data_IF_647962773704
#
_entry.id   IF_647962773704
#
_cell.length_a   1.000
_cell.length_b   1.000
_cell.length_c   1.000
_cell.angle_alpha   90.00
_cell.angle_beta   90.00
_cell.angle_gamma   90.00
#
_symmetry.space_group_name_H-M   'P 1'
#
loop_
_entity.id
_entity.type
_entity.pdbx_description
1 polymer ?
#
# COMPACT_ATOMS: atom_id res chain seq x y z
N UNK A 1 22.01 21.57 24.78
CA UNK A 1 22.46 20.11 24.37
C UNK A 1 22.98 20.05 23.24
N UNK A 2 24.12 19.42 23.17
CA UNK A 2 25.21 19.15 22.01
C UNK A 2 24.87 18.19 21.41
N UNK A 3 24.21 18.08 20.63
CA UNK A 3 24.18 16.19 19.93
C UNK A 3 24.98 16.33 18.49
N UNK A 4 25.74 15.18 18.71
CA UNK A 4 26.97 14.82 17.78
C UNK A 4 26.32 13.43 16.85
N UNK A 5 26.35 13.82 15.60
CA UNK A 5 25.57 12.78 14.57
C UNK A 5 26.90 12.04 14.03
N UNK A 6 27.17 10.74 14.28
CA UNK A 6 27.58 9.80 14.04
C UNK A 6 27.21 8.52 13.00
N UNK A 7 27.90 8.34 11.74
CA UNK A 7 27.83 7.38 10.25
C UNK A 7 28.62 6.49 10.05
N UNK A 8 28.25 5.45 9.73
CA UNK A 8 29.33 4.73 9.09
C UNK A 8 29.79 5.04 7.79
N UNK A 9 30.55 4.86 7.27
CA UNK A 9 31.45 5.54 6.43
C UNK A 9 31.54 4.35 5.14
N UNK A 10 30.99 3.31 5.42
CA UNK A 10 31.04 2.73 4.21
C UNK A 10 32.24 1.44 4.16
N UNK A 11 33.29 1.61 4.90
CA UNK A 11 34.11 1.06 5.11
C UNK A 11 34.69 0.66 6.56
N UNK A 12 33.35 0.07 7.10
CA UNK A 12 33.14 -0.48 8.96
C UNK A 12 34.08 0.31 9.96
N UNK A 13 34.08 1.65 9.11
CA UNK A 13 34.65 3.12 10.17
C UNK A 13 33.83 4.18 10.50
N UNK A 14 33.35 4.20 11.65
CA UNK A 14 32.34 5.03 12.09
C UNK A 14 32.57 6.84 12.32
N UNK A 15 32.11 7.13 11.53
CA UNK A 15 32.66 8.80 11.49
C UNK A 15 31.88 9.98 12.17
N UNK A 16 32.49 11.25 12.61
CA UNK A 16 31.26 12.20 12.69
C UNK A 16 31.09 13.41 11.39
N UNK A 17 30.66 13.98 11.65
CA UNK A 17 30.47 14.99 10.93
C UNK A 17 31.13 15.98 9.98
N UNK A 18 32.68 15.85 10.65
CA UNK A 18 33.39 16.50 9.84
C UNK A 18 34.68 15.01 9.28
N UNK A 19 33.78 13.94 9.22
CA UNK A 19 34.69 12.42 8.97
C UNK A 19 36.04 11.71 9.86
N UNK A 20 35.97 12.43 10.83
CA UNK A 20 36.65 12.06 11.99
C UNK A 20 36.46 10.63 12.38
N UNK A 21 37.41 9.86 12.63
CA UNK A 21 37.42 8.60 12.83
C UNK A 21 37.06 8.71 14.39
N UNK A 22 36.17 8.43 14.71
CA UNK A 22 35.81 8.18 16.57
C UNK A 22 36.14 6.64 16.53
N UNK A 23 37.23 5.98 17.69
CA UNK A 23 37.29 4.93 18.03
C UNK A 23 36.25 4.35 19.00
N UNK A 24 34.71 4.37 18.70
CA UNK A 24 33.98 3.56 19.29
C UNK A 24 34.22 2.10 19.24
N UNK A 25 34.78 1.76 20.45
CA UNK A 25 34.93 0.65 21.02
C UNK A 25 33.07 0.19 21.95
N UNK A 26 32.43 0.07 21.14
CA UNK A 26 31.26 -0.60 21.64
C UNK A 26 30.92 -1.81 22.05
N UNK A 27 30.86 -1.99 22.93
CA UNK A 27 31.13 -3.39 23.83
C UNK A 27 29.36 -2.78 24.19
N UNK A 28 28.22 -3.68 22.96
CA UNK A 28 27.31 -3.80 23.43
C UNK A 28 27.15 -4.66 24.77
N UNK A 29 26.89 -4.35 25.47
CA UNK A 29 26.07 -4.97 26.98
C UNK A 29 25.12 -5.72 26.81
N UNK A 30 24.97 -7.17 26.20
CA UNK A 30 23.60 -8.12 26.15
C UNK A 30 22.86 -8.44 27.20
N UNK A 31 23.51 -8.03 28.20
CA UNK A 31 22.41 -8.02 29.36
C UNK A 31 22.05 -6.65 29.61
N UNK A 32 22.35 -5.71 29.11
CA UNK A 32 21.52 -4.22 29.75
C UNK A 32 20.73 -4.10 28.53
N UNK A 33 20.76 -4.55 27.01
CA UNK A 33 19.93 -4.49 25.89
C UNK A 33 19.60 -6.08 25.55
N UNK A 34 19.10 -7.05 26.31
CA UNK A 34 18.62 -8.37 25.99
C UNK A 34 16.78 -8.12 25.07
N UNK A 35 17.53 -8.53 23.49
CA UNK A 35 16.29 -8.84 22.69
C UNK A 35 15.13 -10.07 23.43
N UNK A 36 14.01 -9.59 23.36
CA UNK A 36 13.34 -10.45 23.31
C UNK A 36 12.30 -10.81 22.22
N UNK A 37 12.01 -12.20 21.83
CA UNK A 37 11.54 -12.54 20.30
C UNK A 37 9.97 -12.60 21.10
N UNK A 38 8.92 -11.58 20.59
CA UNK A 38 7.69 -11.66 20.79
C UNK A 38 6.77 -12.32 20.39
N UNK A 39 7.64 -12.97 18.81
CA UNK A 39 6.28 -14.08 18.08
C UNK A 39 7.55 -14.89 16.75
N UNK A 40 7.24 -15.37 16.59
CA UNK A 40 7.74 -16.64 15.19
C UNK A 40 6.99 -16.53 14.45
N UNK A 41 6.85 -16.44 13.37
CA UNK A 41 6.10 -16.18 11.59
C UNK A 41 5.32 -17.66 11.42
N UNK A 42 5.19 -18.61 12.57
CA UNK A 42 3.89 -19.26 12.64
C UNK A 42 3.52 -19.34 13.88
N UNK A 43 3.57 -18.86 14.40
CA UNK A 43 2.62 -18.06 15.46
C UNK A 43 1.71 -16.98 14.85
N UNK A 44 1.99 -15.90 14.08
CA UNK A 44 1.38 -15.27 13.58
C UNK A 44 0.48 -15.87 12.34
N UNK A 45 0.71 -16.65 11.80
CA UNK A 45 -0.05 -17.31 10.46
C UNK A 45 -0.99 -17.88 11.35
N UNK A 46 -0.86 -18.34 12.47
CA UNK A 46 -2.11 -19.38 13.40
C UNK A 46 -2.76 -18.16 13.98
N UNK A 47 -2.40 -17.26 13.78
CA UNK A 47 -3.13 -15.85 14.33
C UNK A 47 -4.52 -15.37 13.39
N UNK A 48 -4.18 -15.62 12.10
CA UNK A 48 -4.42 -15.43 10.95
C UNK A 48 -6.19 -16.06 11.12
N UNK A 49 -7.12 -14.54 11.20
CA UNK A 49 -8.13 -15.44 10.95
C UNK A 49 -8.72 -16.54 9.40
N UNK A 50 -9.21 -17.22 9.78
CA UNK A 50 -9.76 -17.92 8.20
C UNK A 50 -10.40 -17.62 7.61
N UNK A 51 -10.02 -16.48 6.66
CA UNK A 51 -11.51 -16.37 5.91
C UNK A 51 -11.94 -17.10 4.92
N UNK A 52 -12.27 -17.87 5.12
CA UNK A 52 -13.42 -18.71 4.80
C UNK A 52 -14.19 -17.69 3.98
N UNK A 53 -14.41 -18.31 2.56
CA UNK A 53 -14.54 -17.87 1.34
C UNK A 53 -16.10 -17.50 1.35
N UNK A 54 -16.74 -16.59 2.18
CA UNK A 54 -18.14 -16.36 2.21
C UNK A 54 -18.76 -15.92 0.94
N UNK A 55 -19.66 -16.69 0.25
CA UNK A 55 -19.90 -16.15 -1.03
C UNK A 55 -20.93 -14.86 -0.50
N UNK A 56 -20.24 -14.10 -1.40
CA UNK A 56 -21.40 -12.51 -1.42
C UNK A 56 -22.52 -12.67 -2.28
N UNK A 57 -23.75 -13.12 -1.64
CA UNK A 57 -25.24 -12.92 -1.82
C UNK A 57 -25.55 -11.54 -2.32
N UNK A 58 -25.65 -11.96 -3.33
CA UNK A 58 -26.25 -10.58 -4.11
C UNK A 58 -27.59 -10.15 -3.78
N UNK A 59 -27.85 -9.12 -2.91
CA UNK A 59 -29.32 -8.47 -2.40
C UNK A 59 -29.63 -7.83 -3.18
N UNK A 60 -30.76 -8.17 -4.38
CA UNK A 60 -31.52 -7.93 -5.08
C UNK A 60 -32.07 -6.42 -4.63
N UNK A 61 -32.20 -5.25 -5.13
CA UNK A 61 -32.01 -3.87 -4.67
C UNK A 61 -33.32 -3.48 -5.59
N UNK A 62 -34.72 -3.81 -5.14
CA UNK A 62 -35.86 -3.21 -6.31
C UNK A 62 -35.74 -1.76 -5.83
N UNK A 63 -36.72 -1.02 -7.14
CA UNK A 63 -37.58 0.39 -7.14
C UNK A 63 -36.05 1.48 -7.64
N UNK A 64 -36.89 2.43 -8.15
CA UNK A 64 -38.13 3.42 -8.53
C UNK A 64 -37.91 3.90 -9.74
N UNK A 65 -39.35 3.80 -10.63
CA UNK A 65 -39.27 5.02 -11.57
C UNK A 65 -39.09 6.54 -11.87
N UNK A 66 -38.49 7.29 -12.24
CA UNK A 66 -38.86 8.46 -12.43
C UNK A 66 -39.93 9.24 -12.98
N UNK A 67 -41.21 9.72 -12.41
CA UNK A 67 -41.85 10.27 -13.28
C UNK A 67 -41.57 11.34 -13.85
N UNK A 68 -42.38 11.94 -15.20
CA UNK A 68 -42.58 12.44 -15.68
C UNK A 68 -42.06 14.29 -15.86
N UNK A 69 -41.09 13.98 -16.61
CA UNK A 69 -41.10 16.02 -17.99
C UNK A 69 -40.67 17.04 -16.78
N UNK A 70 -39.45 17.33 -16.90
CA UNK A 70 -38.58 19.34 -17.44
C UNK A 70 -37.83 19.00 -18.81
N UNK A 71 -38.17 19.34 -19.55
CA UNK A 71 -37.63 19.20 -20.78
C UNK A 71 -36.80 20.52 -20.66
N UNK A 72 -35.17 21.01 -19.98
CA UNK A 72 -34.42 21.80 -20.47
C UNK A 72 -33.65 21.55 -21.44
N UNK A 73 -33.24 21.75 -22.18
CA UNK A 73 -31.68 21.49 -23.24
C UNK A 73 -30.78 21.99 -22.82
N UNK A 74 -29.91 21.64 -22.23
CA UNK A 74 -28.79 21.53 -21.48
C UNK A 74 -27.61 21.41 -22.44
N UNK A 75 -26.93 22.15 -23.06
CA UNK A 75 -25.86 22.14 -23.81
C UNK A 75 -24.84 21.44 -22.84
N UNK A 76 -24.49 20.24 -22.22
CA UNK A 76 -23.04 19.67 -22.06
C UNK A 76 -22.70 18.79 -22.70
N UNK A 77 -21.96 18.97 -23.13
CA UNK A 77 -20.76 17.75 -23.79
C UNK A 77 -20.48 17.00 -22.68
N UNK A 78 -20.69 16.18 -22.07
CA UNK A 78 -20.37 15.79 -20.59
C UNK A 78 -19.36 15.01 -20.63
N UNK A 79 -18.29 15.31 -20.26
CA UNK A 79 -17.32 14.52 -20.33
C UNK A 79 -17.54 13.26 -19.80
N UNK A 80 -17.90 11.87 -20.63
CA UNK A 80 -17.87 10.66 -20.06
C UNK A 80 -16.46 10.04 -19.36
N UNK A 81 -16.43 10.48 -18.17
CA UNK A 81 -15.65 10.25 -17.15
C UNK A 81 -15.60 8.63 -16.79
N UNK A 82 -14.81 7.72 -17.20
CA UNK A 82 -14.98 6.22 -16.75
C UNK A 82 -14.19 6.53 -14.75
N UNK A 83 -15.61 6.02 -14.66
CA UNK A 83 -15.87 5.88 -12.96
C UNK A 83 -15.48 3.97 -12.56
N UNK A 84 -14.02 4.16 -11.75
CA UNK A 84 -13.84 2.74 -11.38
C UNK A 84 -14.58 2.34 -10.17
N UNK A 85 -14.65 1.14 -9.72
CA UNK A 85 -15.45 0.87 -8.40
C UNK A 85 -14.62 0.60 -7.48
N UNK A 86 -14.40 0.45 -6.31
CA UNK A 86 -13.32 -0.07 -5.24
C UNK A 86 -13.24 -1.69 -5.84
N UNK A 87 -13.82 -2.36 -5.91
CA UNK A 87 -13.95 -3.71 -6.03
C UNK A 87 -12.71 -3.44 -7.65
N UNK A 88 -12.79 -3.07 -8.32
CA UNK A 88 -11.51 -2.62 -9.01
C UNK A 88 -9.98 -2.19 -9.12
N UNK A 89 -10.58 -1.68 -7.94
CA UNK A 89 -8.99 -0.66 -7.39
C UNK A 89 -8.79 -2.30 -6.16
N UNK A 90 -9.15 -3.00 -5.63
CA UNK A 90 -8.89 -4.16 -4.92
C UNK A 90 -8.18 -5.43 -5.81
N UNK A 91 -8.92 -5.54 -6.80
CA UNK A 91 -8.69 -6.57 -7.81
C UNK A 91 -7.40 -6.02 -8.33
N UNK A 92 -7.11 -5.02 -9.13
CA UNK A 92 -5.94 -4.17 -8.87
C UNK A 92 -4.13 -4.81 -8.07
N UNK A 93 -5.03 -4.28 -6.99
CA UNK A 93 -3.73 -4.53 -5.72
C UNK A 93 -3.60 -5.68 -5.42
N UNK A 94 -4.16 -6.92 -5.91
CA UNK A 94 -4.26 -8.09 -6.05
C UNK A 94 -3.23 -8.72 -6.66
N UNK A 95 -3.22 -8.14 -8.09
CA UNK A 95 -2.17 -8.42 -8.99
C UNK A 95 -0.95 -7.99 -8.76
N UNK A 96 -0.79 -6.51 -8.31
CA UNK A 96 0.47 -6.03 -7.91
C UNK A 96 1.08 -6.59 -6.81
N UNK A 97 0.61 -7.33 -5.79
CA UNK A 97 1.15 -7.58 -4.69
C UNK A 97 1.33 -9.08 -4.42
N UNK A 98 0.45 -9.69 -4.86
CA UNK A 98 0.07 -11.11 -5.11
C UNK A 98 1.12 -11.91 -6.06
N UNK A 99 1.16 -10.91 -7.46
CA UNK A 99 1.23 -11.51 -8.53
C UNK A 99 2.80 -10.39 -8.84
N UNK A 100 3.29 -9.95 -8.15
CA UNK A 100 4.55 -9.02 -8.42
C UNK A 100 4.45 -7.73 -9.75
N UNK A 101 3.07 -7.89 -10.53
CA UNK A 101 3.29 -7.22 -11.78
C UNK A 101 2.96 -5.74 -11.39
N UNK A 102 3.96 -5.40 -12.52
CA UNK A 102 4.09 -3.48 -13.00
C UNK A 102 2.57 -3.07 -12.87
N UNK A 103 2.72 -2.13 -12.23
CA UNK A 103 0.88 -1.13 -12.04
C UNK A 103 0.53 -0.92 -13.75
N UNK A 104 1.64 -1.22 -14.83
CA UNK A 104 1.15 -0.91 -15.88
C UNK A 104 0.77 -2.22 -16.37
N UNK A 105 1.39 -3.30 -15.75
CA UNK A 105 0.81 -4.79 -16.57
C UNK A 105 -0.62 -4.83 -16.03
N UNK A 106 -0.88 -4.95 -14.60
CA UNK A 106 -1.92 -5.03 -13.90
C UNK A 106 -3.37 -3.89 -14.48
N UNK A 107 -2.67 -3.08 -14.87
CA UNK A 107 -3.75 -1.68 -15.58
C UNK A 107 -4.26 -2.56 -16.72
N UNK A 108 -3.24 -2.96 -17.96
CA UNK A 108 -3.87 -3.72 -19.26
C UNK A 108 -4.61 -4.91 -18.84
N UNK A 109 -4.51 -5.84 -17.66
CA UNK A 109 -4.62 -6.76 -17.72
C UNK A 109 -6.17 -6.56 -17.01
N UNK A 110 -6.53 -5.39 -16.38
CA UNK A 110 -7.81 -5.15 -15.14
C UNK A 110 -8.33 -3.79 -16.34
N UNK A 111 -8.19 -3.66 -17.58
CA UNK A 111 -9.03 -2.44 -18.62
C UNK A 111 -8.74 -1.56 -17.63
N UNK A 112 -7.55 -1.34 -16.77
CA UNK A 112 -7.93 0.37 -16.19
C UNK A 112 -6.63 1.37 -17.16
N UNK A 113 -7.14 2.42 -17.36
CA UNK A 113 -6.49 3.39 -17.87
C UNK A 113 -5.21 3.37 -16.53
N UNK A 114 -3.82 2.94 -17.96
CA UNK A 114 -2.37 3.05 -16.86
C UNK A 114 -1.92 4.12 -16.65
N UNK A 115 -2.55 5.78 -16.69
CA UNK A 115 -2.37 6.65 -15.53
C UNK A 115 -2.91 6.52 -14.27
N UNK A 116 -4.04 6.09 -14.24
CA UNK A 116 -5.10 5.91 -12.98
C UNK A 116 -4.25 5.06 -12.57
N UNK A 117 -4.13 3.71 -12.78
CA UNK A 117 -3.43 2.82 -12.29
C UNK A 117 -1.99 2.94 -11.18
N UNK A 118 -1.15 4.06 -12.11
CA UNK A 118 0.57 4.33 -11.64
C UNK A 118 0.26 5.61 -10.88
N UNK A 119 -1.13 6.16 -10.33
CA UNK A 119 -1.76 6.96 -9.63
C UNK A 119 -1.42 6.74 -8.09
N UNK A 120 -2.77 5.67 -8.04
CA UNK A 120 -3.03 4.66 -7.19
C UNK A 120 -1.61 3.88 -6.46
N UNK A 121 -0.82 3.17 -7.29
CA UNK A 121 0.54 2.83 -7.06
C UNK A 121 1.37 3.88 -5.76
N UNK A 122 1.09 5.07 -6.15
CA UNK A 122 1.92 6.05 -5.44
C UNK A 122 1.38 6.91 -4.55
N UNK A 123 0.32 6.27 -3.75
CA UNK A 123 -0.43 6.88 -3.10
C UNK A 123 0.04 5.89 -1.27
#
# INVERSE_FOLDING_TARGET
>A
MNIQFLFENGKGSIVDEYGRPEPMDYIIDEEQFRLETLSSHTQYLAQLPLESEKEVETTQTEERKPSSDVIMRETSVKRNYTRYLDQDKVRFFKLLLERCMSAAAAAKQRGIHVRTAQNWAKQ
#
